data_IF_031883944734
#
_entry.id   IF_031883944734
#
_cell.length_a   1.000
_cell.length_b   1.000
_cell.length_c   1.000
_cell.angle_alpha   90.00
_cell.angle_beta   90.00
_cell.angle_gamma   90.00
#
_symmetry.space_group_name_H-M   'P 1'
#
loop_
_entity.id
_entity.type
_entity.pdbx_description
1 polymer ?
#
# COMPACT_ATOMS: atom_id res chain seq x y z
N UNK A 1 23.06 37.70 -18.03
CA UNK A 1 21.81 37.53 -17.33
C UNK A 1 20.96 36.55 -18.37
N UNK A 2 20.78 35.55 -17.78
CA UNK A 2 19.83 34.30 -18.75
C UNK A 2 18.50 34.33 -18.20
N UNK A 3 17.50 34.49 -18.91
CA UNK A 3 15.86 34.66 -18.79
C UNK A 3 15.87 33.39 -19.12
N UNK A 4 14.30 33.39 -18.46
CA UNK A 4 13.25 32.03 -18.97
C UNK A 4 12.80 32.34 -20.65
N UNK A 5 13.19 31.59 -20.76
CA UNK A 5 12.11 30.95 -22.19
C UNK A 5 11.00 31.62 -22.37
N UNK A 6 10.36 30.84 -21.24
CA UNK A 6 8.24 30.69 -21.63
C UNK A 6 7.82 31.98 -20.56
N UNK A 7 8.55 32.76 -20.11
CA UNK A 7 8.13 33.95 -19.25
C UNK A 7 8.70 34.88 -19.33
N UNK A 8 10.15 35.13 -19.50
CA UNK A 8 11.21 35.93 -19.45
C UNK A 8 11.40 36.66 -18.40
N UNK A 9 11.47 35.89 -17.22
CA UNK A 9 12.15 36.55 -15.93
C UNK A 9 13.23 36.04 -16.02
N UNK A 10 14.20 37.15 -15.51
CA UNK A 10 15.34 36.64 -14.77
C UNK A 10 15.94 35.10 -14.31
N UNK A 11 16.71 34.98 -14.69
CA UNK A 11 17.14 33.42 -13.76
C UNK A 11 18.31 33.59 -13.18
N UNK A 12 19.01 32.57 -12.20
CA UNK A 12 20.02 32.68 -11.19
C UNK A 12 20.76 32.22 -12.05
N UNK A 13 20.56 31.01 -12.70
CA UNK A 13 21.49 30.41 -13.48
C UNK A 13 21.03 30.17 -15.21
N UNK A 14 21.84 29.71 -16.23
CA UNK A 14 21.23 29.41 -17.71
C UNK A 14 20.42 27.81 -17.31
N UNK A 15 21.44 27.13 -16.51
CA UNK A 15 20.66 25.64 -16.40
C UNK A 15 19.55 25.88 -14.87
N UNK A 16 18.80 26.99 -14.89
CA UNK A 16 17.99 27.05 -13.74
C UNK A 16 16.51 26.73 -13.78
N UNK A 17 15.36 26.35 -13.61
CA UNK A 17 14.34 26.00 -13.67
C UNK A 17 13.19 27.38 -13.25
N UNK A 18 12.72 27.75 -13.94
CA UNK A 18 11.39 28.97 -13.81
C UNK A 18 10.88 28.41 -12.35
N UNK A 19 10.59 28.78 -11.09
CA UNK A 19 9.69 28.83 -10.18
C UNK A 19 7.99 29.07 -10.76
N UNK A 20 8.08 29.99 -11.25
CA UNK A 20 6.78 30.59 -11.97
C UNK A 20 6.29 29.34 -13.27
N UNK A 21 7.18 29.37 -13.81
CA UNK A 21 6.73 28.52 -15.34
C UNK A 21 6.81 26.75 -14.78
N UNK A 22 7.91 26.50 -13.46
CA UNK A 22 7.26 25.08 -12.97
C UNK A 22 5.94 25.10 -12.24
N UNK A 23 5.63 26.14 -11.62
CA UNK A 23 4.35 26.18 -11.02
C UNK A 23 3.08 25.89 -11.93
N UNK A 24 2.86 26.46 -12.94
CA UNK A 24 1.78 26.66 -14.13
C UNK A 24 1.88 25.43 -14.70
N UNK A 25 2.86 24.35 -15.03
CA UNK A 25 3.20 23.06 -15.34
C UNK A 25 2.73 22.20 -13.77
N UNK A 26 2.97 22.33 -12.94
CA UNK A 26 2.71 21.74 -12.03
C UNK A 26 1.64 21.31 -11.75
N UNK A 27 0.91 19.76 -11.43
CA UNK A 27 -0.59 19.54 -11.55
C UNK A 27 -0.83 20.12 -10.17
N UNK A 28 -2.40 20.44 -10.32
CA UNK A 28 -2.78 21.14 -8.98
C UNK A 28 -2.46 20.47 -7.83
N UNK A 29 -2.40 21.10 -6.49
CA UNK A 29 -2.43 20.28 -5.18
C UNK A 29 -3.32 19.91 -5.12
N UNK A 30 -3.19 18.59 -4.52
CA UNK A 30 -4.54 17.69 -3.76
C UNK A 30 -5.43 18.26 -3.07
N UNK A 31 -6.53 18.58 -2.88
CA UNK A 31 -6.87 19.21 -1.69
C UNK A 31 -6.85 18.12 -0.49
N UNK A 32 -6.97 19.16 0.56
CA UNK A 32 -6.67 18.24 1.65
C UNK A 32 -7.87 17.98 2.47
N UNK A 33 -9.33 18.14 1.89
CA UNK A 33 -10.62 17.77 2.20
C UNK A 33 -11.56 17.17 2.06
N UNK A 34 -11.30 16.43 0.55
CA UNK A 34 -11.82 15.68 -1.10
C UNK A 34 -11.21 14.50 -0.84
N UNK A 35 -11.87 13.54 -1.00
CA UNK A 35 -11.76 12.09 -1.40
C UNK A 35 -12.39 10.81 -0.34
N UNK A 36 -12.19 9.62 -1.22
CA UNK A 36 -13.38 8.84 -0.40
C UNK A 36 -12.08 8.03 0.74
N UNK A 37 -10.89 8.46 1.11
CA UNK A 37 -9.76 8.14 2.06
C UNK A 37 -9.57 8.91 3.00
N UNK A 38 -8.98 8.52 4.11
CA UNK A 38 -8.27 9.29 5.23
C UNK A 38 -7.06 8.64 5.13
N UNK A 39 -6.03 10.21 5.74
CA UNK A 39 -4.32 9.25 6.00
C UNK A 39 -4.50 9.41 7.26
N UNK A 40 -4.39 8.17 7.82
CA UNK A 40 -3.83 7.66 9.17
C UNK A 40 -2.53 8.84 9.74
N UNK A 41 -2.13 9.29 9.00
CA UNK A 41 -0.51 10.46 9.78
C UNK A 41 -1.13 11.86 9.54
N UNK A 42 -1.43 12.72 8.44
CA UNK A 42 -2.08 13.89 8.81
C UNK A 42 -3.42 14.25 8.52
N UNK A 43 -4.71 13.03 9.02
CA UNK A 43 -6.02 13.31 8.49
C UNK A 43 -6.69 13.51 7.22
N UNK A 44 -5.92 14.32 6.34
CA UNK A 44 -6.43 14.79 4.77
C UNK A 44 -7.11 13.59 4.25
N UNK A 45 -8.04 13.69 3.33
CA UNK A 45 -8.96 12.87 2.48
C UNK A 45 -8.25 12.92 1.18
N UNK A 46 -8.31 12.06 0.34
CA UNK A 46 -7.93 11.39 -0.54
C UNK A 46 -8.51 10.41 -1.71
N UNK A 47 -8.49 10.35 -3.12
CA UNK A 47 -9.12 9.62 -3.76
C UNK A 47 -8.00 8.45 -4.23
N UNK A 48 -6.85 8.20 -4.31
CA UNK A 48 -6.17 7.31 -4.46
C UNK A 48 -5.07 7.14 -3.82
N UNK A 49 -3.85 6.36 -3.21
CA UNK A 49 -2.53 6.68 -2.54
C UNK A 49 -1.74 6.99 -3.76
N UNK A 50 -0.34 7.59 -4.22
CA UNK A 50 0.65 7.85 -4.47
C UNK A 50 1.48 6.66 -4.67
N UNK A 51 1.28 5.59 -5.95
CA UNK A 51 2.34 4.21 -5.79
C UNK A 51 3.95 4.96 -5.58
N UNK A 52 4.62 4.88 -4.81
CA UNK A 52 6.07 5.00 -4.90
C UNK A 52 6.95 3.56 -4.94
N UNK A 53 7.91 3.66 -5.58
CA UNK A 53 9.09 3.03 -5.26
C UNK A 53 9.86 2.69 -4.18
N UNK A 54 9.96 1.13 -3.75
CA UNK A 54 10.46 1.13 -2.91
C UNK A 54 11.72 0.22 -2.74
N UNK A 55 12.92 0.19 -2.12
CA UNK A 55 12.68 1.51 -1.00
C UNK A 55 13.57 3.03 -1.37
N UNK A 56 12.77 3.80 -1.06
CA UNK A 56 12.93 5.45 -1.02
C UNK A 56 14.38 5.87 -1.30
N UNK A 57 14.95 6.18 -2.14
CA UNK A 57 16.67 6.62 -2.73
C UNK A 57 17.83 5.46 -2.49
N UNK A 58 16.64 4.13 -3.38
CA UNK A 58 17.88 3.00 -3.30
C UNK A 58 18.79 3.26 -4.75
N UNK A 59 20.16 3.02 -4.13
CA UNK A 59 21.27 3.28 -5.67
C UNK A 59 21.35 2.30 -6.35
N UNK A 60 20.48 1.16 -6.17
CA UNK A 60 20.56 0.26 -7.72
C UNK A 60 19.61 0.30 -8.61
N UNK A 61 19.83 0.13 -9.74
CA UNK A 61 19.33 0.27 -11.05
C UNK A 61 17.73 -0.14 -10.86
N UNK A 62 17.03 -0.95 -9.94
CA UNK A 62 15.49 -1.90 -9.95
C UNK A 62 15.09 -1.36 -9.15
N UNK A 63 13.85 -0.86 -8.77
CA UNK A 63 12.79 -0.86 -7.57
C UNK A 63 12.71 -2.40 -6.77
N UNK A 64 12.76 -2.45 -5.70
CA UNK A 64 12.18 -4.19 -5.28
C UNK A 64 10.69 -4.21 -4.94
N UNK A 65 9.77 -2.53 -5.56
CA UNK A 65 8.45 -3.14 -5.40
C UNK A 65 7.78 -1.31 -5.44
N UNK A 66 6.90 -1.26 -5.03
CA UNK A 66 6.08 0.07 -4.74
C UNK A 66 5.02 -0.21 -3.98
N UNK A 67 5.33 0.58 -2.75
CA UNK A 67 4.35 0.88 -1.93
C UNK A 67 3.54 2.52 -1.73
N UNK A 68 1.99 1.92 -1.58
CA UNK A 68 1.10 3.23 -0.77
C UNK A 68 1.76 4.47 -0.67
N UNK A 69 1.16 5.49 -1.05
CA UNK A 69 1.63 6.94 -0.32
C UNK A 69 0.75 7.91 -0.39
N UNK A 70 0.72 8.33 0.84
CA UNK A 70 -0.60 9.52 0.70
C UNK A 70 0.35 10.67 0.38
N UNK A 71 -0.58 11.42 -1.08
CA UNK A 71 -0.25 12.64 -1.75
C UNK A 71 0.17 13.47 -0.57
N UNK A 72 -0.32 14.03 0.35
CA UNK A 72 -0.08 15.09 1.23
C UNK A 72 0.76 14.59 2.30
N UNK A 73 0.71 14.07 2.81
CA UNK A 73 2.35 14.26 4.13
C UNK A 73 3.04 13.07 3.91
N UNK A 74 3.22 12.41 2.66
CA UNK A 74 4.22 11.63 2.14
C UNK A 74 4.47 9.87 2.79
N UNK A 75 3.46 10.28 3.64
CA UNK A 75 3.78 9.50 4.75
C UNK A 75 3.70 7.60 4.06
N UNK A 76 4.34 6.98 4.00
CA UNK A 76 3.99 5.07 3.44
C UNK A 76 2.63 4.48 4.12
N UNK A 77 1.91 4.29 3.26
CA UNK A 77 0.53 3.85 3.99
C UNK A 77 0.62 2.19 3.41
N UNK A 78 -0.54 0.89 4.19
CA UNK A 78 -0.80 -0.26 3.71
C UNK A 78 -2.41 -0.19 4.25
N UNK A 79 -2.40 -0.86 2.96
CA UNK A 79 -3.68 -1.25 2.07
C UNK A 79 -4.33 -2.33 3.66
N UNK A 80 -5.28 -2.00 4.81
CA UNK A 80 -6.17 -3.30 5.23
C UNK A 80 -6.75 -4.30 4.62
N UNK A 81 -7.36 -3.94 3.11
CA UNK A 81 -8.20 -5.25 2.30
C UNK A 81 -6.95 -5.75 1.87
N UNK A 82 -5.90 -6.14 2.28
CA UNK A 82 -4.79 -7.24 1.98
C UNK A 82 -4.25 -7.55 3.25
N UNK A 83 -5.12 -7.88 4.00
CA UNK A 83 -4.30 -8.59 5.15
C UNK A 83 -3.08 -9.67 5.12
N UNK A 84 -1.99 -9.19 5.74
CA UNK A 84 -0.63 -10.16 5.94
C UNK A 84 -1.29 -11.66 6.78
N UNK A 85 -1.47 -12.51 6.01
CA UNK A 85 -1.48 -13.98 6.69
C UNK A 85 -0.92 -13.94 7.76
N UNK A 86 -0.47 -13.78 8.72
CA UNK A 86 0.54 -14.23 9.84
C UNK A 86 1.47 -15.79 9.48
N UNK A 87 2.48 -15.20 9.19
CA UNK A 87 3.56 -16.47 9.57
C UNK A 87 2.86 -17.95 10.38
N UNK A 88 2.94 -17.71 11.32
CA UNK A 88 2.53 -18.27 12.78
C UNK A 88 0.96 -19.11 12.30
N UNK A 89 0.10 -18.20 11.43
CA UNK A 89 -0.95 -18.87 11.43
C UNK A 89 -1.44 -19.32 10.25
N UNK A 90 -0.13 -18.91 9.00
CA UNK A 90 0.00 -19.90 7.88
C UNK A 90 0.86 -21.54 8.33
N UNK A 91 1.83 -21.53 9.25
CA UNK A 91 2.24 -22.69 10.31
C UNK A 91 1.33 -23.02 10.69
N UNK A 92 0.31 -22.48 11.46
CA UNK A 92 -0.51 -23.84 12.07
C UNK A 92 -1.54 -24.70 11.14
N UNK A 93 -1.92 -23.28 10.41
CA UNK A 93 -2.39 -24.39 9.04
C UNK A 93 -2.12 -25.31 8.31
N UNK A 94 -0.81 -25.27 8.21
CA UNK A 94 0.02 -26.40 7.79
C UNK A 94 0.42 -27.85 8.35
N UNK A 95 0.23 -27.29 9.93
CA UNK A 95 0.30 -28.14 11.30
C UNK A 95 -1.11 -29.21 10.91
N UNK A 96 -2.07 -28.42 10.81
CA UNK A 96 -3.56 -29.43 10.90
C UNK A 96 -3.58 -29.79 9.36
N UNK A 97 -3.54 -29.17 9.10
CA UNK A 97 -3.15 -30.07 6.88
C UNK A 97 -2.34 -31.53 7.66
N UNK A 98 -0.94 -31.51 8.11
CA UNK A 98 -0.29 -32.43 8.28
C UNK A 98 -1.38 -33.45 9.17
N UNK A 99 -1.46 -33.04 10.79
CA UNK A 99 -2.21 -34.09 11.07
C UNK A 99 -3.33 -34.34 10.71
N UNK A 100 -4.30 -33.95 9.88
CA UNK A 100 -5.48 -34.56 8.64
C UNK A 100 -4.76 -35.57 8.24
N UNK A 101 -3.58 -35.53 7.35
CA UNK A 101 -3.23 -36.70 6.84
C UNK A 101 -2.90 -38.19 7.46
N UNK A 102 -2.49 -37.76 8.58
CA UNK A 102 -1.91 -38.90 9.93
C UNK A 102 -2.89 -39.65 9.76
N UNK A 103 -3.84 -38.83 11.09
CA UNK A 103 -5.41 -39.20 11.42
C UNK A 103 -6.03 -40.22 10.34
N UNK A 104 -6.59 -39.62 9.63
CA UNK A 104 -7.50 -39.90 7.97
C UNK A 104 -7.55 -40.98 7.58
N UNK A 105 -7.25 -42.07 7.43
CA UNK A 105 -7.48 -42.91 6.48
C UNK A 105 -7.77 -43.24 5.78
N UNK A 106 -9.01 -42.99 5.71
CA UNK A 106 -9.77 -42.78 4.04
C UNK A 106 -9.64 -41.30 3.26
N UNK A 107 -9.10 -41.56 1.61
CA UNK A 107 -8.98 -40.51 1.38
C UNK A 107 -10.33 -39.80 0.87
N UNK A 108 -11.53 -40.15 1.01
CA UNK A 108 -12.55 -39.28 1.14
C UNK A 108 -12.85 -38.33 1.95
N UNK A 109 -12.21 -38.60 3.31
CA UNK A 109 -12.17 -37.77 4.14
C UNK A 109 -10.90 -36.96 4.83
N UNK A 110 -9.89 -36.95 3.91
CA UNK A 110 -9.03 -36.32 3.62
C UNK A 110 -9.39 -34.90 2.68
N UNK A 111 -10.29 -35.34 1.74
CA UNK A 111 -10.54 -34.37 0.94
C UNK A 111 -11.81 -33.23 1.94
N UNK A 112 -12.31 -33.75 1.91
CA UNK A 112 -13.00 -33.01 3.08
C UNK A 112 -12.78 -32.25 3.87
N UNK A 113 -11.87 -32.39 4.84
CA UNK A 113 -11.31 -32.27 5.81
C UNK A 113 -10.10 -30.72 5.50
N UNK A 114 -9.83 -31.17 4.55
CA UNK A 114 -8.84 -30.00 3.99
C UNK A 114 -9.69 -28.95 3.22
N UNK A 115 -10.98 -29.64 2.45
CA UNK A 115 -12.25 -28.79 2.26
C UNK A 115 -12.97 -27.40 3.14
N UNK A 116 -12.93 -28.30 4.19
CA UNK A 116 -13.37 -27.68 5.31
C UNK A 116 -12.38 -26.12 5.94
N UNK A 117 -11.26 -26.96 6.16
CA UNK A 117 -10.27 -26.09 6.66
C UNK A 117 -10.25 -24.39 5.54
N UNK A 118 -10.00 -24.88 4.20
CA UNK A 118 -9.76 -23.75 3.07
C UNK A 118 -10.48 -22.97 2.99
N UNK A 119 -11.84 -23.73 2.97
CA UNK A 119 -13.50 -22.80 3.35
C UNK A 119 -13.51 -21.82 4.56
N UNK A 120 -13.18 -22.10 5.48
CA UNK A 120 -13.25 -21.79 6.88
C UNK A 120 -12.17 -20.76 6.77
N UNK A 121 -10.85 -21.16 6.33
CA UNK A 121 -9.84 -19.69 6.04
C UNK A 121 -9.45 -18.86 5.32
N UNK A 122 -10.46 -19.23 3.89
CA UNK A 122 -11.04 -17.67 3.10
C UNK A 122 -12.52 -17.38 3.96
N UNK A 123 -13.14 -17.89 4.24
CA UNK A 123 -14.66 -17.05 5.16
C UNK A 123 -13.69 -16.31 6.22
N UNK A 124 -13.23 -16.79 7.13
CA UNK A 124 -12.20 -15.98 7.98
C UNK A 124 -11.36 -14.29 8.01
N UNK A 125 -10.69 -14.82 6.48
CA UNK A 125 -9.96 -13.50 5.72
C UNK A 125 -11.34 -12.54 5.29
N UNK A 126 -12.01 -13.02 4.39
CA UNK A 126 -12.84 -12.56 4.10
C UNK A 126 -14.24 -11.18 5.27
N UNK A 127 -14.22 -12.20 6.21
CA UNK A 127 -15.10 -11.35 7.20
C UNK A 127 -13.90 -10.21 8.08
N UNK A 128 -12.61 -10.64 8.16
CA UNK A 128 -11.51 -9.66 8.43
C UNK A 128 -11.50 -8.15 7.34
N UNK A 129 -11.77 -8.69 5.55
CA UNK A 129 -11.52 -7.34 4.92
C UNK A 129 -12.83 -6.84 5.16
N UNK A 130 -14.39 -7.28 5.74
CA UNK A 130 -15.44 -6.54 5.37
C UNK A 130 -15.75 -5.46 6.58
N UNK A 131 -14.39 -5.56 7.65
CA UNK A 131 -14.72 -5.39 9.05
C UNK A 131 -14.10 -3.55 8.93
N UNK A 132 -13.39 -3.29 7.49
CA UNK A 132 -12.86 -1.61 7.63
C UNK A 132 -13.36 -0.76 7.19
N UNK A 133 -14.18 0.16 7.50
CA UNK A 133 -15.06 1.32 6.55
C UNK A 133 -14.15 1.69 5.76
N UNK A 134 -14.85 1.88 4.28
CA UNK A 134 -14.11 2.48 2.98
C UNK A 134 -12.74 3.41 3.46
N UNK A 135 -12.95 4.96 4.88
CA UNK A 135 -12.05 6.17 5.12
C UNK A 135 -10.85 5.42 5.39
N UNK A 136 -11.20 4.23 5.86
CA UNK A 136 -10.02 3.85 7.36
C UNK A 136 -9.03 2.92 6.30
N UNK A 137 -9.42 2.41 5.42
CA UNK A 137 -8.72 1.47 4.58
C UNK A 137 -7.11 1.41 4.37
N UNK A 138 -6.56 2.40 4.90
CA UNK A 138 -5.25 2.54 5.18
C UNK A 138 -4.77 2.93 6.46
N UNK A 139 -3.58 2.54 7.09
CA UNK A 139 -2.92 2.43 8.00
C UNK A 139 -1.37 2.92 7.59
N UNK A 140 -0.56 3.68 8.77
CA UNK A 140 0.56 3.57 8.49
C UNK A 140 1.70 2.54 8.66
N UNK A 141 2.68 2.53 7.82
CA UNK A 141 4.01 1.94 7.77
C UNK A 141 4.83 2.39 9.03
N UNK A 142 4.76 1.38 10.12
CA UNK A 142 5.85 2.28 11.27
C UNK A 142 7.33 1.33 10.45
N UNK A 143 8.38 2.25 11.05
CA UNK A 143 9.32 2.13 10.60
C UNK A 143 10.22 0.28 11.12
N UNK A 144 10.77 -0.68 10.64
CA UNK A 144 10.58 -1.80 10.97
C UNK A 144 9.73 -2.89 11.21
N UNK A 145 8.52 -2.90 10.39
CA UNK A 145 7.40 -3.90 10.44
C UNK A 145 7.40 -4.30 8.50
N UNK A 146 8.53 -5.10 8.13
CA UNK A 146 8.68 -5.88 6.90
C UNK A 146 8.49 -7.41 7.03
#
# INVERSE_FOLDING_TARGET
>A
MTACAGCGRRLAASQAVCPDCDRLLAPPAPDPTHGAYRCPGCAARFDAPVPCPWPENARWFMPQGVRPRCPHCRAFLRDRRWPRVSPWAAGALYALIVLAQFQLRAPQARAVTIGVLAVGLLWLLWRRERGVPREERYALVLPGQD
#
